data_IF_669872622796
#
_entry.id   IF_669872622796
#
_cell.length_a   1.000
_cell.length_b   1.000
_cell.length_c   1.000
_cell.angle_alpha   90.00
_cell.angle_beta   90.00
_cell.angle_gamma   90.00
#
_symmetry.space_group_name_H-M   'P 1'
#
loop_
_entity.id
_entity.type
_entity.pdbx_description
1 polymer ?
#
# COMPACT_ATOMS: atom_id res chain seq x y z
N UNK A 1 5.15 3.37 -14.34
CA UNK A 1 4.63 4.73 -13.34
C UNK A 1 3.32 4.46 -12.47
N UNK A 2 4.02 4.21 -11.17
CA UNK A 2 2.63 4.02 -10.40
C UNK A 2 1.83 5.18 -10.04
N UNK A 3 0.41 5.40 -10.58
CA UNK A 3 -0.26 5.79 -10.37
C UNK A 3 -0.98 5.98 -8.97
N UNK A 4 -0.64 7.12 -7.85
CA UNK A 4 -1.06 7.17 -7.05
C UNK A 4 -2.61 7.26 -6.81
N UNK A 5 -3.32 6.69 -6.11
CA UNK A 5 -4.84 6.86 -5.95
C UNK A 5 -5.64 7.55 -6.22
N UNK A 6 -4.91 8.84 -5.57
CA UNK A 6 -5.80 9.84 -5.44
C UNK A 6 -5.24 10.58 -6.95
N UNK A 7 -4.35 10.54 -7.30
CA UNK A 7 -4.29 11.04 -8.95
C UNK A 7 -4.89 10.41 -10.01
N UNK A 8 -5.30 8.97 -9.94
CA UNK A 8 -6.56 8.70 -10.86
C UNK A 8 -8.08 8.93 -10.63
N UNK A 9 -8.13 9.53 -8.73
CA UNK A 9 -9.71 10.12 -8.64
C UNK A 9 -9.49 11.38 -9.20
N UNK A 10 -8.21 11.98 -9.46
CA UNK A 10 -8.75 13.57 -9.95
C UNK A 10 -8.26 12.84 -11.54
N UNK A 11 -8.23 12.15 -12.17
CA UNK A 11 -8.50 11.81 -14.03
C UNK A 11 -10.00 11.39 -13.73
N UNK A 12 -10.04 10.50 -12.89
CA UNK A 12 -11.89 10.68 -13.38
C UNK A 12 -12.52 11.56 -13.23
N UNK A 13 -12.65 12.50 -11.77
CA UNK A 13 -13.40 13.74 -11.93
C UNK A 13 -13.40 14.87 -13.25
N UNK A 14 -12.02 14.89 -13.39
CA UNK A 14 -11.81 15.55 -14.96
C UNK A 14 -12.15 14.67 -16.47
N UNK A 15 -12.33 13.45 -16.50
CA UNK A 15 -12.58 12.95 -17.62
C UNK A 15 -14.16 12.75 -17.60
N UNK A 16 -14.83 12.78 -16.07
CA UNK A 16 -16.65 12.88 -16.03
C UNK A 16 -17.21 14.18 -17.03
N UNK A 17 -18.39 14.01 -17.03
CA UNK A 17 -19.13 15.33 -16.95
C UNK A 17 -19.64 16.39 -16.29
N UNK A 18 -19.29 15.80 -14.94
CA UNK A 18 -19.65 16.65 -13.76
C UNK A 18 -18.76 17.12 -13.25
N UNK A 19 -19.08 18.79 -13.37
CA UNK A 19 -18.38 19.92 -12.42
C UNK A 19 -18.19 19.50 -11.03
N UNK A 20 -17.20 19.99 -10.17
CA UNK A 20 -16.81 19.86 -8.95
C UNK A 20 -17.78 20.14 -7.99
N UNK A 21 -19.06 21.13 -8.10
CA UNK A 21 -19.86 21.25 -7.59
C UNK A 21 -21.04 20.46 -7.37
N UNK A 22 -20.94 19.60 -8.84
CA UNK A 22 -22.13 18.20 -9.11
C UNK A 22 -21.23 17.10 -8.19
N UNK A 23 -20.07 16.84 -7.86
CA UNK A 23 -19.53 16.30 -7.40
C UNK A 23 -19.30 16.11 -5.90
N UNK A 24 -19.08 17.76 -5.52
CA UNK A 24 -19.58 17.93 -4.24
C UNK A 24 -20.17 17.84 -3.52
N UNK A 25 -21.90 17.91 -4.07
CA UNK A 25 -22.97 17.65 -3.59
C UNK A 25 -23.32 15.95 -4.10
N UNK A 26 -22.90 15.03 -4.79
CA UNK A 26 -23.40 13.92 -4.77
C UNK A 26 -22.38 13.19 -3.85
N UNK A 27 -21.45 13.69 -3.26
CA UNK A 27 -20.52 12.94 -2.16
C UNK A 27 -20.34 13.24 -1.07
N UNK A 28 -21.30 15.13 -0.56
CA UNK A 28 -21.48 15.73 0.49
C UNK A 28 -20.08 15.86 0.74
N UNK A 29 -19.05 15.73 0.32
CA UNK A 29 -17.88 16.81 0.46
C UNK A 29 -17.89 17.69 -0.04
N UNK A 30 -17.14 18.66 0.94
CA UNK A 30 -17.19 20.13 0.58
C UNK A 30 -16.54 20.54 -0.38
N UNK A 31 -17.15 21.76 -1.42
CA UNK A 31 -16.43 22.22 -2.66
C UNK A 31 -15.19 22.82 -2.75
N UNK A 32 -14.91 23.31 -1.51
CA UNK A 32 -13.72 24.07 -1.15
C UNK A 32 -12.35 23.24 -0.79
N UNK A 33 -13.22 21.59 -0.43
CA UNK A 33 -11.71 20.42 0.27
C UNK A 33 -11.92 20.37 -1.13
N UNK A 34 -12.26 19.70 -2.57
CA UNK A 34 -12.43 18.98 -3.39
C UNK A 34 -11.84 20.03 -4.65
N UNK A 35 -11.91 20.82 -4.19
CA UNK A 35 -11.47 22.84 -5.29
C UNK A 35 -10.10 22.62 -4.91
N UNK A 36 -9.73 22.52 -3.78
CA UNK A 36 -7.88 22.28 -3.40
C UNK A 36 -7.30 20.85 -3.97
N UNK A 37 -8.05 19.86 -3.61
CA UNK A 37 -8.20 18.81 -4.11
C UNK A 37 -7.40 18.65 -5.60
N UNK A 38 -8.65 19.39 -6.53
CA UNK A 38 -8.34 19.46 -7.69
C UNK A 38 -7.36 20.44 -8.46
N UNK A 39 -6.66 21.39 -7.57
CA UNK A 39 -5.60 21.35 -8.07
C UNK A 39 -4.28 21.05 -7.34
N UNK A 40 -4.12 19.97 -6.50
CA UNK A 40 -2.76 19.41 -6.15
C UNK A 40 -2.58 20.01 -4.64
N UNK A 41 -3.67 21.11 -4.49
CA UNK A 41 -2.88 22.06 -3.05
C UNK A 41 -3.06 20.41 -1.90
N UNK A 42 -3.77 19.87 -1.68
CA UNK A 42 -4.12 18.77 -0.34
C UNK A 42 -4.90 17.38 -1.13
N UNK A 43 -4.75 16.49 -0.59
CA UNK A 43 -4.86 15.20 -0.80
C UNK A 43 -6.11 14.90 0.08
N UNK A 44 -6.91 14.07 -0.29
CA UNK A 44 -8.73 13.64 0.59
C UNK A 44 -8.35 12.61 1.36
N UNK A 45 -8.84 12.83 2.74
CA UNK A 45 -8.97 12.19 3.71
C UNK A 45 -9.76 10.24 3.05
N UNK A 46 -9.45 9.25 3.67
CA UNK A 46 -9.82 7.99 2.62
C UNK A 46 -11.35 8.15 3.34
N UNK A 47 -12.23 8.59 4.14
CA UNK A 47 -13.59 8.71 3.88
C UNK A 47 -13.91 9.57 3.24
N UNK A 48 -13.50 10.89 2.56
CA UNK A 48 -13.71 11.84 1.94
C UNK A 48 -13.77 11.25 0.11
N UNK A 49 -12.36 10.43 0.13
CA UNK A 49 -11.99 9.86 -1.39
C UNK A 49 -12.96 8.41 -1.25
N UNK A 50 -13.31 8.00 -0.66
CA UNK A 50 -14.22 7.00 -0.85
C UNK A 50 -15.85 7.37 -1.09
N UNK A 51 -16.32 8.35 -0.48
CA UNK A 51 -17.73 8.95 -0.92
C UNK A 51 -17.52 10.16 -2.06
N UNK A 52 -16.04 10.29 -2.41
CA UNK A 52 -16.31 11.06 -3.85
C UNK A 52 -16.12 9.64 -5.06
N UNK A 53 -15.78 8.43 -4.84
CA UNK A 53 -15.38 7.53 -5.68
C UNK A 53 -16.75 6.99 -6.21
N UNK A 54 -17.57 6.53 -5.00
CA UNK A 54 -18.80 6.10 -4.53
C UNK A 54 -20.17 6.87 -5.60
N UNK A 55 -19.66 7.98 -5.49
CA UNK A 55 -20.58 9.60 -5.97
C UNK A 55 -21.09 9.14 -7.63
N UNK A 56 -20.20 8.18 -8.52
CA UNK A 56 -20.08 7.65 -9.54
C UNK A 56 -20.59 6.85 -10.12
N UNK A 57 -20.80 6.73 -11.20
CA UNK A 57 -21.72 5.46 -11.64
C UNK A 57 -20.83 3.87 -11.31
N UNK A 58 -21.26 2.77 -11.37
CA UNK A 58 -21.13 1.58 -11.13
C UNK A 58 -19.80 1.79 -12.79
N UNK A 59 -20.29 1.86 -13.75
CA UNK A 59 -19.12 1.35 -14.65
C UNK A 59 -17.91 2.43 -14.87
N UNK A 60 -18.25 3.71 -14.02
CA UNK A 60 -17.10 4.68 -13.60
C UNK A 60 -16.25 4.33 -12.77
N UNK A 61 -16.97 3.76 -11.19
CA UNK A 61 -16.05 2.84 -10.33
C UNK A 61 -15.00 2.07 -11.07
N UNK A 62 -15.92 0.95 -11.84
CA UNK A 62 -14.79 -0.37 -12.63
C UNK A 62 -13.50 0.05 -13.27
N UNK A 63 -13.86 1.24 -14.33
CA UNK A 63 -13.08 1.71 -15.10
C UNK A 63 -11.58 2.14 -14.04
N UNK A 64 -12.29 3.45 -12.89
CA UNK A 64 -11.00 3.66 -11.57
C UNK A 64 -10.28 2.31 -11.01
N UNK A 65 -11.05 1.21 -11.20
CA UNK A 65 -10.56 0.07 -10.55
C UNK A 65 -9.44 -0.49 -11.48
N UNK A 66 -10.04 -0.86 -12.27
CA UNK A 66 -9.27 -1.21 -13.85
C UNK A 66 -8.00 -0.19 -13.57
N UNK A 67 -7.99 0.79 -13.92
CA UNK A 67 -6.79 1.48 -13.90
C UNK A 67 -5.91 1.77 -12.91
N UNK A 68 -6.51 1.62 -11.47
CA UNK A 68 -5.68 1.16 -10.48
C UNK A 68 -4.46 -0.05 -10.01
N UNK A 69 -5.97 -1.29 -10.84
CA UNK A 69 -5.12 -2.51 -11.01
C UNK A 69 -4.01 -2.43 -12.27
N UNK A 70 -4.06 -1.77 -13.21
CA UNK A 70 -3.39 -2.12 -14.05
C UNK A 70 -2.18 -0.64 -14.20
N UNK A 71 -2.31 -0.43 -13.40
CA UNK A 71 -1.07 1.23 -13.28
C UNK A 71 -0.35 -0.07 -11.78
N UNK A 72 -0.62 -0.89 -11.37
CA UNK A 72 -0.16 -2.11 -10.69
C UNK A 72 -0.51 -3.50 -11.73
N UNK A 73 0.68 -3.34 -12.50
CA UNK A 73 1.19 -5.09 -12.57
C UNK A 73 2.47 -5.15 -11.77
N UNK A 74 2.07 -5.14 -10.39
CA UNK A 74 2.46 -5.02 -9.28
C UNK A 74 2.68 -6.76 -8.80
N UNK A 75 3.50 -6.68 -8.34
CA UNK A 75 4.34 -8.21 -8.15
C UNK A 75 2.76 -9.21 -7.03
N UNK A 76 1.53 -8.58 -7.26
CA UNK A 76 0.55 -8.99 -6.77
C UNK A 76 -0.13 -9.63 -7.94
N UNK A 77 -0.53 -9.33 -8.99
CA UNK A 77 -0.90 -9.64 -10.51
C UNK A 77 -0.08 -11.08 -10.38
N UNK A 78 1.22 -10.66 -10.53
CA UNK A 78 2.19 -11.89 -11.02
C UNK A 78 2.20 -12.76 -10.40
N UNK A 79 2.05 -12.77 -8.86
CA UNK A 79 2.05 -13.88 -8.05
C UNK A 79 0.73 -14.01 -8.08
N UNK A 80 -0.35 -14.01 -7.87
CA UNK A 80 -1.62 -14.38 -8.38
C UNK A 80 -1.86 -15.22 -9.48
N UNK A 81 -1.01 -15.06 -11.26
CA UNK A 81 -1.02 -15.71 -12.25
C UNK A 81 0.34 -16.79 -12.42
N UNK A 82 1.03 -16.43 -10.86
CA UNK A 82 2.46 -17.58 -10.94
C UNK A 82 1.51 -18.83 -11.00
N UNK A 83 2.86 -19.70 -12.03
CA UNK A 83 2.41 -21.07 -11.99
C UNK A 83 2.55 -21.77 -10.34
N UNK A 84 2.28 -22.78 -10.50
CA UNK A 84 2.32 -23.60 -9.22
C UNK A 84 3.73 -23.38 -8.69
N UNK A 85 5.19 -23.88 -9.36
CA UNK A 85 6.54 -23.54 -9.64
C UNK A 85 7.06 -22.50 -9.39
N UNK A 86 6.68 -21.18 -9.28
CA UNK A 86 7.32 -19.67 -9.97
C UNK A 86 6.35 -19.60 -8.30
N UNK A 87 5.80 -19.85 -7.57
CA UNK A 87 4.75 -19.47 -6.60
C UNK A 87 5.63 -20.41 -5.36
N UNK A 88 5.63 -21.24 -5.77
CA UNK A 88 7.08 -22.02 -4.37
C UNK A 88 8.18 -21.97 -4.31
N UNK A 89 8.59 -21.09 -5.77
CA UNK A 89 10.11 -20.48 -5.59
C UNK A 89 10.22 -19.30 -4.74
N UNK A 90 9.36 -18.23 -5.41
CA UNK A 90 8.84 -16.99 -4.74
C UNK A 90 8.90 -17.06 -2.78
N UNK A 91 7.98 -18.17 -2.63
CA UNK A 91 7.93 -18.30 -1.21
C UNK A 91 9.22 -18.70 -0.75
N UNK A 92 9.98 -19.79 -1.22
CA UNK A 92 11.25 -19.83 -1.04
C UNK A 92 12.12 -19.12 -1.02
N UNK A 93 12.33 -17.85 -1.45
CA UNK A 93 13.34 -17.04 -1.90
C UNK A 93 12.79 -15.83 -0.53
N UNK A 94 11.84 -15.44 -0.53
CA UNK A 94 10.70 -14.51 1.03
C UNK A 94 11.60 -15.57 2.11
N UNK A 95 11.33 -16.34 2.05
CA UNK A 95 11.37 -17.22 3.26
C UNK A 95 13.34 -17.26 4.11
N UNK A 96 14.24 -17.50 2.78
CA UNK A 96 15.71 -17.11 2.83
C UNK A 96 16.28 -15.67 2.90
N UNK A 97 15.31 -14.83 2.66
CA UNK A 97 15.72 -13.41 2.86
C UNK A 97 15.15 -13.13 4.03
N UNK A 98 14.35 -13.99 4.37
CA UNK A 98 13.73 -13.64 6.26
C UNK A 98 15.13 -13.76 6.92
N UNK A 99 15.26 -15.07 6.77
CA UNK A 99 16.12 -15.83 7.70
C UNK A 99 17.55 -15.35 7.49
N UNK A 100 18.09 -14.66 6.19
CA UNK A 100 18.99 -13.94 6.69
C UNK A 100 19.23 -12.56 7.24
N UNK A 101 18.11 -12.00 7.51
CA UNK A 101 18.31 -10.53 8.47
C UNK A 101 17.78 -10.71 9.64
N UNK A 102 17.19 -11.99 10.11
CA UNK A 102 16.78 -12.54 11.39
C UNK A 102 18.42 -13.26 12.16
N UNK A 103 19.00 -13.61 11.48
CA UNK A 103 20.33 -14.06 11.91
C UNK A 103 21.38 -13.04 12.16
N UNK A 104 21.47 -11.23 11.32
CA UNK A 104 22.15 -10.71 12.06
C UNK A 104 21.46 -9.61 13.48
N UNK A 105 20.51 -10.21 13.78
CA UNK A 105 20.32 -9.48 15.08
C UNK A 105 20.69 -10.22 16.22
N UNK A 106 21.38 -11.36 15.89
CA UNK A 106 21.54 -12.09 17.27
C UNK A 106 23.04 -11.59 18.40
N UNK A 107 22.76 -11.46 19.58
CA UNK A 107 24.11 -10.20 20.35
C UNK A 107 24.78 -11.53 20.60
N UNK A 108 25.93 -11.18 20.20
CA UNK A 108 27.24 -12.56 20.77
C UNK A 108 26.99 -13.23 22.21
N UNK A 109 26.89 -14.05 22.08
CA UNK A 109 26.63 -15.25 23.37
C UNK A 109 27.44 -14.81 24.15
N UNK A 110 27.85 -13.97 25.32
CA UNK A 110 28.58 -13.96 26.23
C UNK A 110 29.17 -15.42 26.60
N UNK A 111 30.32 -16.08 26.40
CA UNK A 111 30.75 -17.04 26.78
C UNK A 111 30.94 -16.68 28.62
N UNK A 112 29.82 -17.64 29.34
CA UNK A 112 30.15 -18.08 30.98
C UNK A 112 31.34 -18.77 31.11
N UNK A 113 32.34 -18.07 31.17
CA UNK A 113 33.77 -18.98 31.56
C UNK A 113 34.18 -17.70 32.50
N UNK A 114 33.78 -17.65 33.66
CA UNK A 114 34.27 -17.81 35.11
C UNK A 114 33.67 -17.76 36.21
N UNK A 115 33.57 -19.25 36.76
CA UNK A 115 33.72 -19.64 38.16
C UNK A 115 35.05 -19.38 38.55
N UNK A 116 34.72 -18.40 40.39
CA UNK A 116 35.89 -18.24 40.69
C UNK A 116 36.02 -19.29 41.83
N UNK A 117 37.39 -20.01 41.49
CA UNK A 117 38.11 -21.22 42.66
C UNK A 117 37.80 -20.91 43.27
N UNK A 118 36.90 -21.70 44.29
CA UNK A 118 37.28 -21.42 45.58
C UNK A 118 38.28 -21.72 46.31
N UNK A 119 39.41 -21.17 46.80
CA UNK A 119 40.51 -21.47 47.85
C UNK A 119 40.16 -22.00 48.69
N UNK A 120 40.18 -23.36 48.60
CA UNK A 120 40.53 -24.44 50.45
C UNK A 120 41.44 -23.66 51.12
N UNK A 121 41.83 -22.63 52.04
CA UNK A 121 42.38 -23.10 53.68
C UNK A 121 42.34 -24.15 54.25
N UNK A 122 43.59 -24.64 54.48
CA UNK A 122 43.89 -25.93 55.64
C UNK A 122 43.69 -25.46 56.85
#
# INVERSE_FOLDING_TARGET
>A
MEHRPQELLVELIRSSSYTAKEVSQRSCVNESSLSRFLQGKQDLKSRDFFAVLESFSEEEQERYWAKYRSSGEGWRSLIMTASPEDFEEICRLMAEWWASRSQKASPKSRNFTDSPKAEVVL
#
